data_IF_803812965334
#
_entry.id   IF_803812965334
#
_cell.length_a   1.000
_cell.length_b   1.000
_cell.length_c   1.000
_cell.angle_alpha   90.00
_cell.angle_beta   90.00
_cell.angle_gamma   90.00
#
_symmetry.space_group_name_H-M   'P 1'
#
loop_
_entity.id
_entity.type
_entity.pdbx_description
1 polymer ?
#
# COMPACT_ATOMS: atom_id res chain seq x y z
N UNK A 1 -29.68 -20.70 0.16
CA UNK A 1 -28.57 -21.71 0.04
C UNK A 1 -27.21 -20.81 0.19
N UNK A 2 -26.96 -20.58 1.85
CA UNK A 2 -25.38 -19.99 1.67
C UNK A 2 -24.14 -20.34 1.70
N UNK A 3 -23.80 -20.24 0.38
CA UNK A 3 -22.17 -20.97 0.29
C UNK A 3 -21.52 -19.49 0.28
N UNK A 4 -21.03 -19.72 1.68
CA UNK A 4 -19.99 -18.74 2.47
C UNK A 4 -18.81 -19.71 1.27
N UNK A 5 -18.64 -19.27 0.54
CA UNK A 5 -17.07 -19.29 -0.46
C UNK A 5 -15.58 -18.50 0.38
N UNK A 6 -15.73 -19.47 1.45
CA UNK A 6 -13.98 -18.60 1.95
C UNK A 6 -13.22 -18.42 1.09
N UNK A 7 -12.98 -17.29 0.87
CA UNK A 7 -11.77 -16.79 0.00
C UNK A 7 -10.62 -17.52 0.32
N UNK A 8 -10.19 -18.36 -0.48
CA UNK A 8 -8.62 -18.85 -0.73
C UNK A 8 -7.31 -17.82 -0.42
N UNK A 9 -7.39 -18.15 1.24
CA UNK A 9 -6.00 -16.76 1.28
C UNK A 9 -4.87 -17.02 0.42
N UNK A 10 -4.10 -16.00 0.02
CA UNK A 10 -3.08 -15.95 -0.94
C UNK A 10 -2.02 -16.92 -0.61
N UNK A 11 -1.39 -17.67 -1.12
CA UNK A 11 -0.17 -18.40 -0.77
C UNK A 11 0.99 -17.62 -1.02
N UNK A 12 1.67 -16.99 -0.79
CA UNK A 12 3.48 -16.90 -1.09
C UNK A 12 3.86 -17.57 -2.03
N UNK A 13 4.60 -16.88 -3.03
CA UNK A 13 5.67 -17.88 -3.67
C UNK A 13 6.95 -18.83 -2.61
N UNK A 14 6.93 -20.23 -2.34
CA UNK A 14 7.90 -20.82 -1.86
C UNK A 14 9.28 -20.26 -2.08
N UNK A 15 10.26 -20.46 -0.81
CA UNK A 15 11.47 -19.35 -1.11
C UNK A 15 12.48 -19.60 -1.99
N UNK A 16 12.58 -21.32 -2.29
CA UNK A 16 13.15 -21.93 -3.49
C UNK A 16 12.86 -21.25 -4.51
N UNK A 17 11.38 -21.10 -4.92
CA UNK A 17 10.73 -20.46 -6.36
C UNK A 17 11.35 -18.75 -6.22
N UNK A 18 11.15 -18.12 -5.41
CA UNK A 18 11.61 -16.84 -4.78
C UNK A 18 12.99 -16.60 -5.38
N UNK A 19 13.76 -17.19 -4.89
CA UNK A 19 15.57 -17.73 -5.29
C UNK A 19 15.66 -18.22 -6.68
N UNK A 20 14.70 -18.91 -7.07
CA UNK A 20 15.15 -19.28 -8.73
C UNK A 20 14.83 -18.15 -9.67
N UNK A 21 14.15 -17.76 -9.12
CA UNK A 21 13.34 -16.10 -9.88
C UNK A 21 14.44 -14.91 -9.27
N UNK A 22 15.26 -14.94 -8.75
CA UNK A 22 16.64 -14.33 -8.63
C UNK A 22 17.74 -14.53 -8.97
N UNK A 23 17.72 -16.03 -9.00
CA UNK A 23 18.99 -16.47 -9.82
C UNK A 23 19.43 -16.10 -10.95
N UNK A 24 17.99 -16.78 -11.57
CA UNK A 24 17.76 -16.58 -13.38
C UNK A 24 18.40 -15.20 -13.91
N UNK A 25 18.49 -13.94 -13.12
CA UNK A 25 19.06 -12.39 -13.35
C UNK A 25 21.01 -12.90 -13.77
N UNK A 26 21.04 -12.80 -14.07
CA UNK A 26 22.57 -12.81 -14.92
C UNK A 26 23.35 -11.25 -15.22
N UNK A 27 24.38 -11.41 -14.95
CA UNK A 27 24.59 -9.45 -15.22
C UNK A 27 24.70 -9.25 -16.45
N UNK A 28 24.67 -10.26 -17.38
CA UNK A 28 24.69 -9.81 -19.20
C UNK A 28 22.71 -9.81 -19.48
N UNK A 29 21.96 -10.48 -18.65
CA UNK A 29 20.53 -10.21 -18.50
C UNK A 29 19.79 -8.61 -18.13
N UNK A 30 20.77 -7.87 -17.15
CA UNK A 30 20.37 -6.61 -16.62
C UNK A 30 20.59 -5.54 -17.39
N UNK A 31 19.23 -5.42 -18.03
CA UNK A 31 19.06 -3.93 -19.04
C UNK A 31 19.34 -3.00 -18.72
N UNK A 32 20.70 -2.20 -19.37
CA UNK A 32 20.79 -0.74 -18.86
C UNK A 32 19.13 0.32 -18.48
N UNK A 33 19.03 0.10 -17.44
CA UNK A 33 17.59 0.88 -16.72
C UNK A 33 18.41 2.24 -16.53
N UNK A 34 19.57 2.21 -16.51
CA UNK A 34 20.21 4.06 -16.56
C UNK A 34 19.42 4.79 -17.50
N UNK A 35 19.33 6.05 -17.29
CA UNK A 35 18.03 7.12 -17.78
C UNK A 35 19.26 7.71 -19.21
N UNK A 36 19.36 7.42 -20.12
CA UNK A 36 20.31 7.93 -21.33
C UNK A 36 19.28 8.04 -22.35
N UNK A 37 18.57 9.53 -21.96
CA UNK A 37 18.14 10.85 -22.62
C UNK A 37 17.86 11.84 -22.13
N UNK A 38 19.06 13.19 -22.55
CA UNK A 38 19.12 14.63 -23.15
C UNK A 38 18.47 15.21 -21.85
N UNK A 39 19.04 16.25 -21.19
CA UNK A 39 18.81 17.55 -20.47
C UNK A 39 17.57 18.06 -20.45
N UNK A 40 16.45 18.22 -20.86
CA UNK A 40 15.50 18.52 -20.96
C UNK A 40 13.70 18.18 -20.54
N UNK A 41 13.46 16.70 -20.70
CA UNK A 41 12.13 16.45 -19.97
C UNK A 41 12.42 14.82 -19.85
N UNK A 42 13.05 14.54 -18.56
CA UNK A 42 12.41 13.42 -18.06
C UNK A 42 11.71 13.51 -16.91
N UNK A 43 10.85 14.64 -16.88
CA UNK A 43 9.27 14.83 -16.30
C UNK A 43 8.00 13.91 -17.40
N UNK A 44 8.56 14.17 -18.39
CA UNK A 44 7.40 14.02 -19.37
C UNK A 44 7.16 12.79 -19.29
N UNK A 45 5.60 12.27 -18.37
CA UNK A 45 5.24 10.95 -18.36
C UNK A 45 4.00 10.86 -19.08
N UNK A 46 3.74 11.62 -20.40
CA UNK A 46 2.97 11.28 -21.68
C UNK A 46 3.52 9.67 -22.50
N UNK A 47 4.93 9.86 -21.79
CA UNK A 47 5.27 9.05 -22.67
C UNK A 47 5.76 7.50 -21.82
N UNK A 48 5.49 6.35 -22.78
CA UNK A 48 5.64 4.89 -21.86
C UNK A 48 7.23 4.52 -22.35
N UNK A 49 7.90 4.34 -21.18
CA UNK A 49 9.31 4.06 -21.11
C UNK A 49 9.56 2.59 -21.79
N UNK A 50 10.48 3.10 -23.10
CA UNK A 50 10.89 1.87 -24.17
C UNK A 50 11.95 1.07 -23.72
N UNK A 51 12.69 1.32 -22.26
CA UNK A 51 13.51 1.02 -22.17
C UNK A 51 13.47 -0.46 -21.47
N UNK A 52 12.65 -0.85 -21.23
CA UNK A 52 12.36 -1.86 -20.69
C UNK A 52 11.62 -3.28 -21.37
N UNK A 53 11.73 -2.90 -22.54
CA UNK A 53 11.29 -3.49 -23.93
C UNK A 53 12.54 -3.99 -24.64
N UNK A 54 12.75 -5.37 -25.11
CA UNK A 54 12.30 -6.34 -25.23
C UNK A 54 12.46 -7.28 -23.17
N UNK A 55 11.66 -7.63 -22.39
CA UNK A 55 12.41 -8.58 -21.37
C UNK A 55 13.16 -9.67 -21.98
N UNK A 56 14.26 -9.58 -21.25
CA UNK A 56 15.56 -11.07 -21.44
C UNK A 56 14.34 -12.44 -21.42
N UNK A 57 13.51 -12.68 -20.47
CA UNK A 57 12.63 -13.83 -20.47
C UNK A 57 10.70 -13.79 -21.19
N UNK A 58 10.79 -12.71 -22.50
CA UNK A 58 9.53 -12.26 -22.71
C UNK A 58 8.60 -12.31 -22.15
N UNK A 59 7.20 -12.39 -22.16
CA UNK A 59 5.95 -12.32 -21.57
C UNK A 59 5.35 -13.41 -20.58
N UNK A 60 4.95 -12.60 -19.27
CA UNK A 60 4.16 -13.85 -18.83
C UNK A 60 2.81 -14.38 -19.23
N UNK A 61 2.18 -14.96 -18.77
CA UNK A 61 1.48 -16.05 -19.35
C UNK A 61 0.26 -15.16 -19.76
N UNK A 62 0.06 -13.91 -18.93
CA UNK A 62 -0.79 -12.82 -18.91
C UNK A 62 -0.54 -11.62 -19.50
N UNK A 63 0.46 -11.41 -20.50
CA UNK A 63 1.09 -10.77 -21.49
C UNK A 63 2.05 -9.79 -20.85
N UNK A 64 2.84 -9.83 -19.40
CA UNK A 64 3.66 -8.66 -18.46
C UNK A 64 4.73 -9.19 -19.34
N UNK A 65 5.50 -8.04 -19.21
CA UNK A 65 7.18 -8.26 -19.46
C UNK A 65 7.70 -8.43 -18.44
N UNK A 66 8.29 -10.00 -18.55
CA UNK A 66 8.74 -10.73 -17.05
C UNK A 66 9.26 -10.23 -16.72
N UNK A 67 9.58 -9.44 -15.52
CA UNK A 67 11.11 -8.70 -14.80
C UNK A 67 10.75 -9.63 -13.58
N UNK A 68 9.89 -10.85 -13.15
CA UNK A 68 10.22 -11.66 -12.26
C UNK A 68 11.36 -11.41 -11.34
N UNK A 69 11.53 -11.15 -9.87
CA UNK A 69 12.60 -11.74 -9.00
C UNK A 69 13.81 -10.09 -9.59
N UNK A 70 13.37 -9.47 -10.22
CA UNK A 70 14.94 -8.22 -10.76
C UNK A 70 15.34 -8.02 -9.42
N UNK A 71 16.45 -7.80 -9.76
CA UNK A 71 17.70 -8.07 -8.48
C UNK A 71 17.80 -6.56 -8.15
N UNK A 72 17.65 -5.12 -9.17
CA UNK A 72 18.15 -4.07 -9.16
C UNK A 72 17.12 -2.90 -8.30
N UNK A 73 17.33 -1.82 -8.57
CA UNK A 73 15.93 -0.49 -8.15
C UNK A 73 15.79 -0.53 -9.08
N UNK A 74 13.83 -0.07 -9.21
CA UNK A 74 13.56 0.49 -10.61
C UNK A 74 14.08 2.36 -10.49
N UNK A 75 14.22 2.88 -11.24
CA UNK A 75 14.79 4.20 -11.07
C UNK A 75 13.93 5.27 -11.08
N UNK A 76 13.75 6.11 -10.48
CA UNK A 76 12.45 6.95 -10.30
C UNK A 76 11.65 7.82 -11.51
N UNK A 77 11.03 8.55 -11.52
CA UNK A 77 10.25 8.93 -12.88
C UNK A 77 9.82 7.96 -13.58
N UNK A 78 9.70 6.26 -13.17
CA UNK A 78 8.87 5.94 -14.36
C UNK A 78 7.92 6.11 -14.84
N UNK A 79 7.44 5.20 -16.54
CA UNK A 79 6.22 5.55 -16.79
C UNK A 79 6.12 4.28 -17.13
N UNK A 80 5.89 3.16 -16.70
CA UNK A 80 5.82 1.66 -17.17
C UNK A 80 4.26 1.24 -16.91
N UNK A 81 4.08 0.35 -18.11
CA UNK A 81 2.32 -0.77 -18.67
C UNK A 81 2.96 -1.75 -18.91
N UNK A 82 2.12 -2.94 -18.37
CA UNK A 82 2.33 -4.13 -18.32
C UNK A 82 3.14 -4.90 -17.86
N UNK A 83 4.05 -4.39 -16.60
CA UNK A 83 5.37 -5.35 -16.24
C UNK A 83 4.82 -5.78 -14.92
N UNK A 84 5.22 -7.42 -14.90
CA UNK A 84 5.72 -8.27 -13.67
C UNK A 84 7.17 -7.75 -13.33
N UNK A 85 6.82 -7.05 -12.08
CA UNK A 85 7.71 -6.89 -11.30
C UNK A 85 7.69 -7.56 -9.78
N UNK A 86 7.07 -8.84 -9.78
CA UNK A 86 6.92 -9.72 -8.68
C UNK A 86 7.97 -9.76 -8.29
N UNK A 87 7.94 -10.45 -6.86
CA UNK A 87 9.08 -10.59 -5.55
C UNK A 87 10.56 -9.95 -6.43
N UNK A 88 10.46 -8.83 -6.93
CA UNK A 88 11.32 -7.73 -7.40
C UNK A 88 12.43 -7.55 -5.93
N UNK A 89 13.49 -7.84 -5.64
CA UNK A 89 14.53 -7.78 -4.93
C UNK A 89 16.14 -7.18 -4.79
N UNK A 90 16.19 -5.70 -4.76
CA UNK A 90 16.88 -5.61 -4.56
C UNK A 90 18.27 -5.90 -4.13
N UNK A 91 19.42 -5.79 -4.43
CA UNK A 91 20.56 -6.57 -3.62
C UNK A 91 20.38 -5.68 -2.40
N UNK A 92 20.51 -4.42 -2.40
CA UNK A 92 20.57 -3.67 -1.03
C UNK A 92 19.11 -2.96 -1.32
N UNK A 93 18.39 -3.19 0.37
CA UNK A 93 17.43 -2.30 0.82
C UNK A 93 16.05 -2.61 -0.22
N UNK A 94 15.19 -1.90 -0.49
CA UNK A 94 13.96 -1.85 -1.40
C UNK A 94 13.91 -1.10 -2.36
N UNK A 95 13.04 -1.22 -3.08
CA UNK A 95 12.97 -0.57 -4.41
C UNK A 95 12.12 0.83 -4.19
N UNK A 96 12.17 2.03 -4.85
CA UNK A 96 11.23 3.16 -4.27
C UNK A 96 10.42 3.51 -5.66
N UNK A 97 8.97 3.58 -5.60
CA UNK A 97 8.88 3.97 -6.77
C UNK A 97 8.25 5.70 -6.83
N UNK A 98 8.99 6.28 -6.75
CA UNK A 98 9.19 7.41 -6.96
C UNK A 98 8.83 8.34 -7.78
N UNK A 99 8.19 9.63 -8.04
CA UNK A 99 7.47 10.03 -8.95
C UNK A 99 6.84 9.11 -10.32
N UNK A 100 6.22 8.31 -9.81
CA UNK A 100 6.12 6.69 -10.57
C UNK A 100 4.80 6.95 -11.56
N UNK A 101 4.64 6.63 -12.39
CA UNK A 101 3.44 5.99 -13.27
C UNK A 101 3.31 4.92 -13.47
N UNK A 102 2.49 3.59 -12.88
CA UNK A 102 2.10 2.17 -13.51
C UNK A 102 0.89 1.95 -13.97
N UNK A 103 1.16 1.52 -14.99
CA UNK A 103 -0.40 0.96 -15.15
C UNK A 103 -0.66 -0.41 -15.42
N UNK A 104 -0.94 -1.51 -14.90
CA UNK A 104 -1.52 -3.12 -15.40
C UNK A 104 -0.18 -3.50 -15.02
N UNK A 105 0.54 -3.07 -13.88
CA UNK A 105 2.15 -3.77 -13.13
C UNK A 105 1.58 -4.67 -12.03
N UNK A 106 2.66 -5.60 -12.29
CA UNK A 106 2.51 -6.96 -10.62
C UNK A 106 3.60 -6.02 -10.19
N UNK A 107 3.52 -6.75 -8.81
CA UNK A 107 4.54 -6.11 -7.84
C UNK A 107 4.35 -6.91 -6.49
N UNK A 108 3.87 -8.44 -6.83
CA UNK A 108 3.15 -9.22 -5.50
C UNK A 108 5.03 -9.77 -4.97
N UNK A 109 4.55 -9.64 -3.63
CA UNK A 109 5.83 -10.15 -2.99
C UNK A 109 6.71 -9.55 -3.03
N UNK A 110 6.80 -7.56 -3.88
CA UNK A 110 8.47 -6.97 -4.42
C UNK A 110 8.41 -6.89 -2.96
N UNK A 111 9.54 -6.46 -2.55
CA UNK A 111 10.96 -5.40 -1.71
C UNK A 111 10.51 -3.99 -1.94
N UNK A 112 9.46 -3.39 -1.91
CA UNK A 112 9.11 -2.06 -2.20
C UNK A 112 8.77 -1.31 -0.85
N UNK A 113 9.75 -0.13 -1.23
CA UNK A 113 9.92 1.05 0.07
C UNK A 113 8.45 1.88 -0.09
N UNK A 114 8.57 3.58 -0.24
CA UNK A 114 7.64 4.61 -0.75
C UNK A 114 7.36 4.33 -2.30
N UNK A 115 6.17 5.05 -2.42
CA UNK A 115 5.34 4.53 -3.54
C UNK A 115 4.83 5.87 -3.38
N UNK A 116 4.73 6.54 -5.18
CA UNK A 116 4.11 7.96 -5.00
C UNK A 116 3.49 8.22 -6.53
N UNK A 117 2.43 9.10 -6.83
CA UNK A 117 2.01 9.64 -8.17
C UNK A 117 0.53 8.57 -8.35
N UNK A 118 1.01 7.86 -8.93
CA UNK A 118 -0.09 6.90 -9.97
C UNK A 118 0.13 5.73 -10.49
N UNK A 119 -0.92 4.97 -9.66
CA UNK A 119 -1.04 3.34 -9.75
C UNK A 119 -2.36 3.19 -10.33
N UNK A 120 -2.76 2.24 -11.77
CA UNK A 120 -3.73 2.12 -12.15
C UNK A 120 -3.55 0.11 -12.75
N UNK A 121 -4.80 -0.21 -11.91
CA UNK A 121 -4.64 -1.99 -12.49
C UNK A 121 -3.69 -2.49 -11.79
N UNK A 122 -2.76 -1.96 -11.04
CA UNK A 122 -1.35 -2.57 -10.25
C UNK A 122 -1.88 -3.47 -9.23
N UNK A 123 -0.79 -4.57 -9.20
CA UNK A 123 -0.66 -5.56 -7.66
C UNK A 123 0.29 -5.19 -6.81
N UNK A 124 -0.30 -5.45 -5.79
CA UNK A 124 0.32 -5.20 -4.28
C UNK A 124 0.93 -6.13 -3.34
N UNK A 125 -0.11 -7.19 -3.73
CA UNK A 125 -0.49 -8.24 -2.85
C UNK A 125 0.56 -9.26 -2.18
N UNK A 126 0.38 -9.26 -0.81
CA UNK A 126 1.66 -9.42 0.02
C UNK A 126 2.79 -8.86 0.22
N UNK A 127 3.02 -7.46 -0.85
CA UNK A 127 3.79 -6.85 -0.20
C UNK A 127 4.09 -6.01 1.27
N UNK A 128 4.92 -6.04 1.62
CA UNK A 128 5.05 -5.71 3.13
C UNK A 128 5.83 -4.27 2.93
N UNK A 129 4.77 -3.13 3.23
CA UNK A 129 4.92 -2.25 3.88
C UNK A 129 5.07 -1.49 5.22
N UNK A 130 6.29 -1.56 5.92
CA UNK A 130 6.88 -0.40 7.23
C UNK A 130 7.62 0.27 7.40
N UNK A 131 6.73 0.89 7.85
CA UNK A 131 7.12 2.35 7.72
C UNK A 131 7.41 3.26 6.80
N UNK A 132 6.70 3.19 6.16
CA UNK A 132 6.89 3.50 4.04
C UNK A 132 5.96 5.14 4.30
N UNK A 133 5.73 5.90 3.23
CA UNK A 133 4.89 6.83 2.67
C UNK A 133 4.31 6.06 1.16
N UNK A 134 2.97 6.07 1.77
CA UNK A 134 1.89 5.80 0.17
C UNK A 134 1.43 6.81 -0.04
N UNK A 135 1.60 7.27 -1.30
CA UNK A 135 0.85 8.78 -1.48
C UNK A 135 0.49 8.71 -3.12
N UNK A 136 -0.31 9.99 -3.40
CA UNK A 136 -0.83 10.30 -4.82
C UNK A 136 -2.01 9.72 -4.96
N UNK A 137 -2.63 8.59 -6.29
CA UNK A 137 -3.46 7.97 -6.78
C UNK A 137 -3.30 6.27 -6.93
N UNK A 138 -4.19 5.84 -6.51
CA UNK A 138 -4.45 4.46 -6.87
C UNK A 138 -5.84 3.58 -7.35
N UNK A 139 -6.02 3.48 -8.36
CA UNK A 139 -7.23 2.93 -9.22
C UNK A 139 -7.01 1.48 -9.95
N UNK A 140 -8.28 1.16 -9.11
CA UNK A 140 -8.35 -0.18 -9.48
C UNK A 140 -7.14 -1.43 -9.08
N UNK A 141 -6.35 -1.18 -8.18
CA UNK A 141 -5.25 -1.37 -7.34
C UNK A 141 -5.51 -2.94 -6.47
N UNK A 142 -4.41 -3.77 -6.02
CA UNK A 142 -4.39 -4.85 -5.38
C UNK A 142 -3.79 -5.00 -4.17
N UNK A 143 -4.23 -4.84 -3.13
CA UNK A 143 -3.33 -4.66 -2.15
C UNK A 143 -3.55 -5.90 -1.04
N UNK A 144 -4.32 -7.21 -1.53
CA UNK A 144 -4.77 -8.35 -0.68
C UNK A 144 -3.53 -8.81 0.11
N UNK A 145 -4.29 -9.05 1.36
CA UNK A 145 -2.99 -9.27 1.93
C UNK A 145 -1.51 -8.56 2.17
N UNK A 146 -1.56 -7.20 1.65
CA UNK A 146 -0.68 -6.59 1.89
C UNK A 146 -0.12 -5.96 3.53
N UNK A 147 0.99 -6.14 3.90
CA UNK A 147 0.81 -5.18 5.49
C UNK A 147 1.45 -3.59 5.17
N UNK A 148 0.84 -3.21 5.75
CA UNK A 148 1.23 -1.40 5.54
C UNK A 148 1.38 -0.92 6.84
N UNK A 149 2.17 -1.67 7.61
CA UNK A 149 2.41 -1.31 9.13
C UNK A 149 2.85 -0.22 9.53
N UNK A 150 2.72 0.24 10.17
CA UNK A 150 2.79 2.20 10.54
C UNK A 150 3.05 3.01 9.72
N UNK A 151 2.40 2.65 8.24
CA UNK A 151 2.36 3.37 7.02
C UNK A 151 2.09 4.76 6.92
N UNK A 152 2.03 6.06 6.68
CA UNK A 152 1.67 7.02 6.40
C UNK A 152 1.12 7.13 4.95
N UNK A 153 -0.49 7.81 4.63
CA UNK A 153 -0.86 7.57 3.28
C UNK A 153 -1.89 9.00 3.58
N UNK A 154 -2.16 10.40 2.46
CA UNK A 154 -2.95 10.91 2.55
C UNK A 154 -3.70 10.57 1.15
N UNK A 155 -3.52 9.73 0.42
CA UNK A 155 -3.45 8.86 -0.94
C UNK A 155 -5.46 8.73 -1.22
N UNK A 156 -5.63 9.12 -2.37
CA UNK A 156 -7.26 8.44 -2.57
C UNK A 156 -7.41 7.16 -3.69
N UNK A 157 -7.49 6.72 -2.67
CA UNK A 157 -7.89 4.65 -3.80
C UNK A 157 -9.37 4.75 -3.84
N UNK A 158 -9.24 4.32 -5.23
CA UNK A 158 -10.12 3.88 -6.08
C UNK A 158 -10.57 2.30 -6.19
N UNK A 159 -11.73 1.94 -5.93
CA UNK A 159 -11.77 0.57 -6.41
C UNK A 159 -10.84 -0.27 -6.02
N UNK A 160 -9.89 -0.02 -5.01
CA UNK A 160 -9.02 -1.12 -4.27
C UNK A 160 -9.88 -2.05 -3.66
N UNK A 161 -8.96 -3.23 -3.97
CA UNK A 161 -8.95 -4.32 -2.82
C UNK A 161 -8.00 -4.36 -1.88
N UNK A 162 -8.56 -4.41 -0.19
CA UNK A 162 -7.68 -4.60 0.81
C UNK A 162 -7.93 -6.08 1.41
N UNK A 163 -8.45 -6.43 1.04
CA UNK A 163 -8.92 -8.20 1.42
C UNK A 163 -7.91 -8.42 2.19
N UNK A 164 -7.79 -8.95 3.97
CA UNK A 164 -6.70 -9.18 4.54
C UNK A 164 -5.77 -8.40 4.54
N UNK A 165 -5.78 -7.58 4.52
CA UNK A 165 -4.70 -6.20 4.16
C UNK A 165 -4.17 -6.03 5.84
N UNK A 166 -3.26 -5.31 6.15
CA UNK A 166 -2.86 -4.81 7.10
C UNK A 166 -2.56 -3.43 7.69
N UNK A 167 -2.94 -2.71 8.09
CA UNK A 167 -3.27 -1.52 8.38
C UNK A 167 -2.66 -0.86 9.96
N UNK A 168 -2.41 -2.16 10.70
CA UNK A 168 -1.79 -1.63 12.31
C UNK A 168 -0.81 -0.50 12.37
N UNK A 169 -1.14 -0.02 13.09
CA UNK A 169 -0.37 1.49 13.01
C UNK A 169 -0.37 2.54 12.24
N UNK A 170 -1.28 2.69 10.82
CA UNK A 170 -0.68 3.44 10.06
C UNK A 170 -1.48 4.69 10.27
N UNK A 171 -1.02 5.87 9.62
CA UNK A 171 -1.76 7.17 9.57
C UNK A 171 -2.33 6.75 8.06
N UNK A 172 -3.26 7.11 8.15
CA UNK A 172 -3.95 7.40 6.82
C UNK A 172 -5.43 8.44 7.05
N UNK A 173 -5.54 9.10 7.83
CA UNK A 173 -6.01 10.80 8.33
C UNK A 173 -6.18 11.66 6.80
N UNK A 174 -7.20 11.92 6.69
CA UNK A 174 -7.40 12.75 5.28
C UNK A 174 -7.34 11.97 4.10
N UNK A 175 -7.02 10.59 3.96
CA UNK A 175 -6.85 9.85 2.71
C UNK A 175 -8.93 9.19 2.12
N UNK A 176 -8.96 9.39 1.38
CA UNK A 176 -9.88 9.20 0.57
C UNK A 176 -10.06 7.26 -0.07
N UNK A 177 -10.69 6.90 0.48
CA UNK A 177 -11.18 5.65 -0.03
C UNK A 177 -12.81 5.68 -0.64
N UNK A 178 -12.57 5.17 -1.77
CA UNK A 178 -13.96 5.18 -2.79
C UNK A 178 -14.59 3.73 -3.47
N UNK A 179 -15.23 2.94 -3.12
CA UNK A 179 -15.64 1.75 -3.35
C UNK A 179 -14.55 0.90 -3.48
N UNK A 180 -13.92 0.98 -2.21
CA UNK A 180 -12.69 0.07 -1.77
C UNK A 180 -13.28 -1.20 -1.31
N UNK A 181 -12.84 -2.49 -1.19
CA UNK A 181 -12.97 -3.45 -0.14
C UNK A 181 -11.93 -3.71 1.16
N UNK A 182 -12.64 -3.82 2.32
CA UNK A 182 -12.15 -3.99 3.35
C UNK A 182 -11.76 -5.49 3.77
N UNK A 183 -12.65 -6.21 3.48
CA UNK A 183 -13.19 -7.57 3.99
C UNK A 183 -11.75 -8.25 4.43
N UNK A 184 -11.55 -8.88 6.01
CA UNK A 184 -11.04 -8.85 6.48
C UNK A 184 -9.54 -7.92 7.11
N UNK A 185 -9.92 -6.86 6.57
CA UNK A 185 -8.58 -5.87 6.79
C UNK A 185 -8.16 -5.98 8.48
N UNK A 186 -6.98 -5.32 8.71
CA UNK A 186 -6.67 -5.55 10.28
C UNK A 186 -6.73 -3.69 10.05
N UNK A 187 -7.02 -3.24 11.23
CA UNK A 187 -7.32 -1.75 11.42
C UNK A 187 -6.24 -1.13 12.63
N UNK A 188 -6.07 -2.30 13.49
CA UNK A 188 -5.37 -1.93 14.78
C UNK A 188 -4.72 -1.16 15.18
N UNK A 189 -4.91 -0.03 16.29
CA UNK A 189 -4.40 1.40 16.35
C UNK A 189 -3.95 2.13 15.14
N UNK A 190 -4.70 2.08 14.05
CA UNK A 190 -4.44 3.43 12.99
C UNK A 190 -4.99 4.53 13.33
N UNK A 191 -5.18 5.31 12.44
CA UNK A 191 -5.35 6.64 12.91
C UNK A 191 -6.34 7.04 11.62
N UNK A 192 -7.94 7.61 11.69
CA UNK A 192 -8.50 7.37 10.62
C UNK A 192 -9.04 9.08 10.35
N UNK A 193 -8.19 9.97 11.48
CA UNK A 193 -8.74 11.34 11.48
C UNK A 193 -9.36 12.15 10.46
N UNK A 194 -10.67 12.46 10.13
CA UNK A 194 -11.20 13.38 8.84
C UNK A 194 -10.78 12.32 7.31
N UNK A 195 -10.56 11.06 7.52
CA UNK A 195 -10.57 9.86 6.67
C UNK A 195 -12.08 10.10 6.09
N UNK A 196 -11.89 9.90 4.49
CA UNK A 196 -13.00 9.91 4.16
C UNK A 196 -13.60 8.49 3.02
N UNK A 197 -14.96 8.01 3.05
CA UNK A 197 -15.50 6.77 2.50
C UNK A 197 -16.38 6.54 1.82
N UNK A 198 -16.53 6.23 0.44
CA UNK A 198 -17.30 6.61 -0.56
C UNK A 198 -17.34 5.45 -1.26
N UNK A 199 -19.34 5.28 -0.95
CA UNK A 199 -19.80 3.86 -1.36
C UNK A 199 -18.76 3.11 -0.23
N UNK A 200 -18.33 2.38 0.22
CA UNK A 200 -17.57 1.80 1.34
C UNK A 200 -17.11 2.11 2.52
N UNK A 201 -17.43 1.05 3.56
CA UNK A 201 -17.40 1.51 4.50
C UNK A 201 -16.56 0.32 5.64
N UNK A 202 -15.35 0.21 6.59
CA UNK A 202 -15.28 -0.62 7.41
C UNK A 202 -15.73 -1.35 8.27
N UNK A 203 -16.41 -2.57 9.06
CA UNK A 203 -17.17 -3.10 9.71
C UNK A 203 -16.87 -1.98 10.84
N UNK A 204 -17.78 -2.43 12.13
CA UNK A 204 -18.08 -1.69 13.12
C UNK A 204 -16.44 -2.58 13.95
N UNK A 205 -16.29 -3.46 14.26
CA UNK A 205 -15.17 -4.24 14.82
C UNK A 205 -13.63 -3.39 14.24
N UNK A 206 -13.59 -3.16 12.96
CA UNK A 206 -12.87 -2.00 12.42
C UNK A 206 -12.10 -0.76 12.98
N UNK A 207 -13.63 -0.46 12.84
CA UNK A 207 -13.40 1.23 13.44
C UNK A 207 -13.31 1.29 14.41
N UNK A 208 -13.67 0.16 15.43
CA UNK A 208 -13.78 -0.05 16.94
C UNK A 208 -11.98 -0.14 17.10
N UNK A 209 -11.19 -1.08 16.44
CA UNK A 209 -10.11 -1.51 16.75
C UNK A 209 -8.83 -0.08 16.66
N UNK A 210 -9.36 1.01 15.79
CA UNK A 210 -8.78 2.20 15.68
C UNK A 210 -7.91 2.96 16.59
N UNK A 211 -7.25 3.66 17.06
CA UNK A 211 -7.14 4.41 17.92
C UNK A 211 -7.87 5.75 18.03
N UNK A 212 -7.94 6.62 16.34
CA UNK A 212 -8.77 7.51 16.30
C UNK A 212 -9.92 6.97 15.16
N UNK A 213 -10.78 7.72 15.05
CA UNK A 213 -12.49 7.78 14.35
C UNK A 213 -12.81 8.92 14.03
N UNK A 214 -12.19 10.07 15.15
CA UNK A 214 -12.88 11.18 15.12
C UNK A 214 -13.23 12.15 12.99
N UNK A 215 -13.49 12.44 13.01
CA UNK A 215 -14.78 13.31 12.16
C UNK A 215 -14.40 12.39 10.81
N UNK A 216 -14.35 11.46 10.25
CA UNK A 216 -14.48 10.50 9.74
C UNK A 216 -15.64 11.30 8.61
N UNK A 217 -15.82 10.70 7.67
CA UNK A 217 -17.04 11.47 6.52
C UNK A 217 -17.39 10.02 5.57
N UNK A 218 -18.69 9.62 5.82
CA UNK A 218 -19.51 8.30 4.81
C UNK A 218 -19.84 8.87 3.70
N UNK A 219 -19.65 8.68 2.70
CA UNK A 219 -20.43 9.54 1.44
C UNK A 219 -21.14 8.44 0.37
N UNK A 220 -22.04 8.75 -0.34
CA UNK A 220 -22.69 7.88 -1.40
C UNK A 220 -21.92 7.78 -2.03
N UNK A 221 -22.38 7.09 -3.52
CA UNK A 221 -21.81 7.33 -4.73
C UNK A 221 -21.73 8.89 -5.45
N UNK A 222 -23.05 9.04 -5.32
CA UNK A 222 -23.05 10.87 -5.53
C UNK A 222 -22.10 11.84 -4.63
N UNK A 223 -21.67 11.17 -4.03
CA UNK A 223 -20.66 12.42 -2.55
C UNK A 223 -21.51 13.28 -1.39
N UNK A 224 -23.18 12.65 -1.80
CA UNK A 224 -23.46 13.28 -0.36
C UNK A 224 -23.04 12.54 0.98
N UNK A 225 -22.86 13.35 2.03
CA UNK A 225 -22.99 12.72 3.30
C UNK A 225 -23.83 11.87 3.33
N UNK A 226 -23.49 11.02 4.17
CA UNK A 226 -24.46 9.78 4.92
C UNK A 226 -24.34 9.77 6.30
N UNK A 227 -24.77 9.49 7.38
CA UNK A 227 -25.02 10.13 8.42
C UNK A 227 -25.33 8.13 9.29
N UNK A 228 -24.13 7.83 9.63
CA UNK A 228 -23.64 6.64 10.00
C UNK A 228 -23.05 6.62 11.27
N UNK A 229 -24.06 6.10 12.85
CA UNK A 229 -22.79 5.70 13.83
C UNK A 229 -21.65 5.23 13.37
N UNK A 230 -20.68 5.69 14.55
CA UNK A 230 -19.26 5.70 14.17
C UNK A 230 -19.27 4.81 16.06
N UNK A 231 -18.35 3.20 16.18
CA UNK A 231 -18.13 3.66 17.11
C UNK A 231 -17.18 3.80 17.78
N UNK A 232 -17.03 3.80 18.89
CA UNK A 232 -15.36 4.68 19.89
C UNK A 232 -14.39 3.40 19.68
N UNK A 233 -13.52 4.49 19.29
CA UNK A 233 -12.34 4.29 18.81
C UNK A 233 -11.21 3.10 20.36
N UNK A 234 -10.51 2.49 20.02
CA UNK A 234 -9.70 1.98 21.26
C UNK A 234 -9.20 3.30 21.70
N UNK A 235 -9.07 2.82 23.08
CA UNK A 235 -7.84 4.31 23.87
C UNK A 235 -6.55 3.71 22.94
N UNK A 236 -6.19 4.75 22.98
CA UNK A 236 -4.60 4.93 22.45
C UNK A 236 -3.74 4.32 23.49
N UNK A 237 -2.73 3.19 23.80
CA UNK A 237 -1.68 3.08 25.07
C UNK A 237 -1.13 4.10 25.38
N UNK A 238 -0.77 5.28 24.75
CA UNK A 238 0.20 5.94 24.60
C UNK A 238 -0.16 7.21 25.42
N UNK A 239 -1.62 7.44 24.58
CA UNK A 239 -2.16 8.58 25.42
C UNK A 239 -2.57 8.03 26.88
N UNK A 240 -2.99 7.05 27.01
CA UNK A 240 -3.66 6.81 28.16
C UNK A 240 -2.55 6.30 29.15
N UNK A 241 -1.21 6.12 28.98
CA UNK A 241 -0.04 6.62 30.07
C UNK A 241 0.08 8.01 29.86
N UNK A 242 0.32 8.83 29.76
CA UNK A 242 0.43 10.58 29.88
C UNK A 242 -1.06 10.70 30.37
N UNK A 243 -2.44 10.49 30.26
CA UNK A 243 -3.29 10.52 31.61
C UNK A 243 -3.16 9.81 32.92
N UNK A 244 -3.04 8.63 32.66
CA UNK A 244 -2.53 8.23 34.05
C UNK A 244 -1.63 8.63 34.48
N UNK A 245 -0.30 8.72 34.20
CA UNK A 245 0.60 9.88 35.26
C UNK A 245 0.63 11.31 35.90
N UNK A 246 -0.97 11.92 34.55
CA UNK A 246 -1.12 13.22 34.88
C UNK A 246 -1.92 13.05 36.32
N UNK A 247 -3.07 12.10 36.11
CA UNK A 247 -3.92 11.95 37.83
C UNK A 247 -2.91 11.49 38.76
N UNK A 248 -2.53 10.51 38.25
CA UNK A 248 -0.75 10.00 39.73
C UNK A 248 -0.12 11.30 40.13
N UNK A 249 0.44 12.16 39.12
CA UNK A 249 1.13 13.67 39.92
C UNK A 249 -0.23 14.57 40.60
N UNK A 250 -1.25 14.65 39.83
CA UNK A 250 -2.21 15.03 40.72
C UNK A 250 -2.98 14.89 41.90
N UNK A 251 -2.89 13.52 42.55
CA UNK A 251 -3.28 12.82 43.72
C UNK A 251 -1.89 12.72 44.55
N UNK A 252 -0.53 13.73 44.24
CA UNK A 252 0.54 13.28 44.85
C UNK A 252 0.01 14.61 46.45
N UNK A 253 0.31 14.25 47.35
CA UNK A 253 -0.18 15.00 48.81
C UNK A 253 1.14 15.93 48.59
N UNK A 254 0.74 17.81 48.69
CA UNK A 254 1.31 18.42 49.15
C UNK A 254 2.08 18.86 49.93
N UNK A 255 3.64 18.27 49.94
CA UNK A 255 4.81 17.74 50.94
C UNK A 255 4.36 19.73 51.54
N UNK A 256 3.66 19.09 52.96
CA UNK A 256 3.96 20.76 54.01
C UNK A 256 5.80 20.61 54.36
N UNK A 257 5.59 21.74 54.51
CA UNK A 257 6.73 22.87 54.76
C UNK A 257 6.81 22.51 56.08
#
# INVERSE_FOLDING_TARGET
>A
MDGCMAFQRLKPLPKKDVAALRERWTPDLVPELANPRRKNDWRDKTLVNRHWAPSPFGLTADGRLDYRGFPHRVPHYQNLQSVDLSYLQPQHGRAFLLNAIMTDCDFTGAALGAIEESFVRCRFDLVAFNRNVLSGVFQACSFVQAKLLECSSMATFTECDFRDADFSGTDVSRARFVRCNFDGAHWKGAQLHKATFVGCRPSDEQLAACHSNEGIRFEDDSGQQVDVAVPQAAEDPLLAWGDRLTERLAKRPANRS
#
